data_IF_065433363975
#
_entry.id   IF_065433363975
#
_cell.length_a   1.000
_cell.length_b   1.000
_cell.length_c   1.000
_cell.angle_alpha   90.00
_cell.angle_beta   90.00
_cell.angle_gamma   90.00
#
_symmetry.space_group_name_H-M   'P 1'
#
loop_
_entity.id
_entity.type
_entity.pdbx_description
1 polymer ?
#
# COMPACT_ATOMS: atom_id res chain seq x y z
N UNK A 1 19.62 8.06 4.91
CA UNK A 1 18.73 7.42 5.58
C UNK A 1 18.49 6.08 5.41
N UNK A 2 18.26 5.14 5.90
CA UNK A 2 18.66 3.96 6.02
C UNK A 2 17.58 3.14 5.88
N UNK A 3 17.25 2.50 5.27
CA UNK A 3 15.47 1.58 4.62
C UNK A 3 15.67 0.84 5.91
N UNK A 4 14.10 0.54 6.27
CA UNK A 4 13.97 -0.65 7.44
C UNK A 4 12.88 -1.07 6.80
N UNK A 5 12.38 -2.06 7.88
CA UNK A 5 11.52 -3.33 7.36
C UNK A 5 10.42 -2.31 7.95
N UNK A 6 9.36 -2.57 7.05
CA UNK A 6 8.00 -1.96 7.86
C UNK A 6 6.35 -2.43 7.10
N UNK A 7 5.90 -3.08 8.16
CA UNK A 7 4.62 -3.54 7.82
C UNK A 7 3.62 -2.57 7.38
N UNK A 8 3.05 -2.87 6.28
CA UNK A 8 2.35 -2.20 5.58
C UNK A 8 0.96 -2.59 5.61
N UNK A 9 0.03 -2.61 6.26
CA UNK A 9 -1.88 -2.76 6.08
C UNK A 9 -2.44 -1.55 5.52
N UNK A 10 -2.83 -2.25 4.24
CA UNK A 10 -3.97 -1.63 3.46
C UNK A 10 -5.24 -2.25 2.94
N UNK A 11 -6.22 -1.31 2.30
CA UNK A 11 -7.31 -2.00 1.88
C UNK A 11 -7.34 -1.34 0.63
N UNK A 12 -7.90 -2.12 -0.38
CA UNK A 12 -8.12 -2.38 -1.78
C UNK A 12 -9.60 -2.27 -1.83
N UNK A 13 -9.98 -1.24 -1.69
CA UNK A 13 -11.93 -0.74 -2.79
C UNK A 13 -11.93 -0.98 -3.82
N UNK A 14 -12.96 -1.64 -4.21
CA UNK A 14 -13.39 -1.76 -5.52
C UNK A 14 -14.66 -1.62 -5.84
N UNK A 15 -15.16 -2.12 -6.42
CA UNK A 15 -16.66 -2.41 -7.17
C UNK A 15 -17.22 -2.80 -6.17
N UNK A 16 -17.89 -2.72 -5.28
CA UNK A 16 -18.38 -3.36 -3.94
C UNK A 16 -18.07 -4.76 -3.11
N UNK A 17 -16.99 -4.57 -3.43
CA UNK A 17 -15.44 -5.19 -2.25
C UNK A 17 -14.82 -4.52 -1.68
N UNK A 18 -13.87 -5.03 -0.28
CA UNK A 18 -12.80 -4.60 0.42
C UNK A 18 -12.37 -5.52 0.61
N UNK A 19 -11.09 -5.56 0.04
CA UNK A 19 -10.02 -6.53 0.74
C UNK A 19 -8.78 -5.66 1.37
N UNK A 20 -8.74 -6.28 2.43
CA UNK A 20 -7.59 -6.36 3.78
C UNK A 20 -6.79 -6.86 2.98
N UNK A 21 -5.52 -6.06 3.19
CA UNK A 21 -3.95 -6.97 2.55
C UNK A 21 -2.94 -6.66 3.85
N UNK A 22 -2.14 -7.56 4.10
CA UNK A 22 -0.85 -6.70 4.62
C UNK A 22 0.26 -7.33 3.83
N UNK A 23 1.50 -6.49 4.02
CA UNK A 23 2.86 -6.73 3.29
C UNK A 23 3.77 -5.96 3.84
N UNK A 24 4.60 -6.70 4.20
CA UNK A 24 6.53 -6.33 4.59
C UNK A 24 7.10 -5.76 3.66
N UNK A 25 7.33 -4.28 3.47
CA UNK A 25 8.33 -4.01 2.90
C UNK A 25 9.27 -3.17 3.19
N UNK A 26 10.57 -2.97 2.71
CA UNK A 26 11.33 -2.11 2.89
C UNK A 26 11.07 -0.62 2.24
N UNK A 27 10.98 0.48 3.34
CA UNK A 27 10.84 1.97 3.18
C UNK A 27 12.07 2.67 3.69
N UNK A 28 12.36 3.51 3.24
CA UNK A 28 12.84 4.65 3.75
C UNK A 28 13.10 5.54 5.17
N UNK A 29 11.32 5.96 5.05
CA UNK A 29 10.98 6.50 6.01
C UNK A 29 10.25 6.14 6.70
N UNK A 30 9.14 4.66 6.12
CA UNK A 30 7.95 4.40 6.68
C UNK A 30 6.54 5.18 6.92
N UNK A 31 6.88 5.92 6.01
CA UNK A 31 5.38 6.81 5.62
C UNK A 31 4.12 6.48 5.26
N UNK A 32 3.49 6.89 5.13
CA UNK A 32 2.09 6.03 4.30
C UNK A 32 2.17 6.51 2.70
N UNK A 33 3.33 8.07 2.51
CA UNK A 33 3.37 8.21 0.79
C UNK A 33 4.65 7.10 0.56
N UNK A 34 5.42 6.72 0.91
CA UNK A 34 6.65 5.56 0.69
C UNK A 34 5.53 4.50 0.52
N UNK A 35 4.67 4.14 1.15
CA UNK A 35 4.08 2.63 1.64
C UNK A 35 3.35 2.31 0.19
N UNK A 36 2.47 4.09 0.08
CA UNK A 36 1.85 3.97 -1.14
C UNK A 36 2.53 3.91 -2.43
N UNK A 37 3.49 4.59 -2.70
CA UNK A 37 4.37 4.97 -3.70
C UNK A 37 4.73 3.16 -4.06
N UNK A 38 5.61 2.38 -3.35
CA UNK A 38 5.76 1.11 -3.55
C UNK A 38 5.19 0.23 -3.62
N UNK A 39 4.00 0.45 -2.83
CA UNK A 39 2.73 -0.47 -3.35
C UNK A 39 2.13 -0.37 -4.97
N UNK A 40 2.05 0.59 -5.01
CA UNK A 40 2.06 1.31 -6.69
C UNK A 40 3.18 0.74 -8.00
N UNK A 41 4.01 1.25 -7.40
CA UNK A 41 4.74 0.54 -8.10
C UNK A 41 5.23 -1.36 -8.44
N UNK A 42 4.87 -1.64 -7.09
CA UNK A 42 5.09 -2.88 -7.20
C UNK A 42 3.70 -3.87 -7.64
N UNK A 43 2.79 -3.22 -8.89
CA UNK A 43 2.46 -3.33 -9.81
C UNK A 43 0.60 -3.65 -9.12
N UNK A 44 0.62 -3.41 -7.49
CA UNK A 44 -1.17 -3.40 -7.06
C UNK A 44 -1.95 -2.47 -7.49
N UNK A 45 -1.13 -1.39 -7.86
CA UNK A 45 -1.82 0.03 -8.52
C UNK A 45 -2.26 -0.36 -9.97
N UNK A 46 -1.68 -0.84 -10.51
CA UNK A 46 -2.21 -1.55 -12.08
C UNK A 46 -3.35 -1.68 -12.15
N UNK A 47 -4.14 -2.58 -10.98
CA UNK A 47 -5.21 -3.00 -10.70
C UNK A 47 -6.23 -1.48 -10.33
N UNK A 48 -5.94 -0.32 -9.87
CA UNK A 48 -6.51 0.69 -9.41
C UNK A 48 -6.58 1.90 -10.85
N UNK A 49 -5.40 1.64 -11.24
CA UNK A 49 -5.42 2.62 -12.62
C UNK A 49 -6.44 1.99 -13.97
N UNK A 50 -6.57 1.23 -13.88
CA UNK A 50 -7.56 0.48 -14.99
C UNK A 50 -9.33 0.67 -14.42
N UNK A 51 -9.90 0.87 -13.21
CA UNK A 51 -10.80 1.06 -12.62
C UNK A 51 -10.53 2.55 -11.66
N UNK A 52 -11.18 3.68 -12.34
CA UNK A 52 -11.18 5.10 -11.54
C UNK A 52 -11.99 4.65 -10.18
N UNK A 53 -13.23 3.53 -9.86
CA UNK A 53 -13.81 3.76 -8.21
C UNK A 53 -12.81 2.59 -7.73
N UNK A 54 -11.85 2.40 -8.67
CA UNK A 54 -10.83 1.78 -7.13
C UNK A 54 -10.22 2.16 -6.13
N UNK A 55 -9.58 1.80 -4.86
CA UNK A 55 -8.91 2.93 -4.19
C UNK A 55 -7.94 1.98 -3.16
N UNK A 56 -6.76 2.45 -3.26
CA UNK A 56 -5.75 2.39 -2.23
C UNK A 56 -5.81 3.28 -1.01
N UNK A 57 -6.07 2.14 0.48
CA UNK A 57 -6.24 2.86 1.28
C UNK A 57 -5.14 2.39 2.63
N UNK A 58 -4.09 3.05 2.44
CA UNK A 58 -2.99 2.98 3.48
C UNK A 58 -3.57 2.56 4.84
N UNK A 59 -3.54 1.79 6.22
CA UNK A 59 -4.25 1.55 7.68
C UNK A 59 -3.54 1.97 8.29
N UNK A 60 -2.04 1.46 7.92
CA UNK A 60 -1.27 1.46 9.04
C UNK A 60 0.24 1.19 8.54
N UNK A 61 1.59 1.55 9.02
CA UNK A 61 2.70 1.79 8.94
C UNK A 61 3.27 1.57 9.82
N UNK A 62 3.63 -0.02 10.04
CA UNK A 62 4.30 -0.27 11.68
C UNK A 62 5.90 -0.65 10.86
N UNK A 63 6.90 -0.06 11.90
CA UNK A 63 7.94 -0.61 11.99
C UNK A 63 8.18 -2.46 12.48
N UNK A 64 9.00 -3.04 11.62
CA UNK A 64 9.13 -4.49 12.00
C UNK A 64 10.95 -4.79 12.45
#
# INVERSE_FOLDING_TARGET
MSRGNYEVKYKLIGAGSTSHCSKVMRLEGGTESEARYELERSGLARVLEQDPRKKLVIVSVKKK
#
